data_IF_186420274934
#
_entry.id   IF_186420274934
#
_cell.length_a   1.000
_cell.length_b   1.000
_cell.length_c   1.000
_cell.angle_alpha   90.00
_cell.angle_beta   90.00
_cell.angle_gamma   90.00
#
_symmetry.space_group_name_H-M   'P 1'
#
loop_
_entity.id
_entity.type
_entity.pdbx_description
1 polymer ?
#
# COMPACT_ATOMS: atom_id res chain seq x y z
N UNK A 1 -37.77 13.02 51.02
CA UNK A 1 -37.02 11.85 50.65
C UNK A 1 -36.83 12.06 49.04
N UNK A 2 -36.13 12.73 48.38
CA UNK A 2 -35.85 12.64 47.07
C UNK A 2 -34.34 13.39 46.90
N UNK A 3 -33.53 13.19 48.04
CA UNK A 3 -31.67 13.76 47.69
C UNK A 3 -30.74 12.33 47.62
N UNK A 4 -31.65 11.48 47.96
CA UNK A 4 -30.64 10.34 47.89
C UNK A 4 -30.19 9.78 46.59
N UNK A 5 -31.39 9.28 45.61
CA UNK A 5 -31.50 8.91 44.02
C UNK A 5 -30.86 9.77 43.29
N UNK A 6 -30.66 11.16 43.44
CA UNK A 6 -30.18 12.19 42.77
C UNK A 6 -28.89 11.87 42.95
N UNK A 7 -28.38 11.98 43.67
CA UNK A 7 -26.83 11.81 44.27
C UNK A 7 -25.91 10.40 43.39
N UNK A 8 -26.89 9.87 43.69
CA UNK A 8 -26.45 8.01 43.32
C UNK A 8 -26.60 8.48 41.97
N UNK A 9 -27.60 8.59 40.92
CA UNK A 9 -27.20 9.20 39.33
C UNK A 9 -26.11 10.23 38.74
N UNK A 10 -25.74 10.92 39.53
CA UNK A 10 -24.81 11.78 39.45
C UNK A 10 -23.27 11.13 39.58
N UNK A 11 -22.67 10.66 40.46
CA UNK A 11 -22.05 9.54 40.56
C UNK A 11 -21.56 8.49 39.72
N UNK A 12 -22.72 7.74 39.01
CA UNK A 12 -22.88 6.74 38.49
C UNK A 12 -22.23 7.22 37.22
N UNK A 13 -23.08 8.64 36.64
CA UNK A 13 -22.51 8.97 35.34
C UNK A 13 -20.86 9.39 35.36
N UNK A 14 -20.57 10.49 36.47
CA UNK A 14 -19.11 10.51 36.96
C UNK A 14 -18.19 9.66 36.98
N UNK A 15 -18.57 8.16 37.17
CA UNK A 15 -17.75 7.08 37.48
C UNK A 15 -17.90 6.53 35.67
N UNK A 16 -18.96 6.32 35.03
CA UNK A 16 -19.06 6.15 33.67
C UNK A 16 -18.22 6.97 32.68
N UNK A 17 -17.69 8.52 33.19
CA UNK A 17 -16.78 9.19 32.42
C UNK A 17 -15.82 9.00 33.04
N UNK A 18 -15.10 8.87 34.27
CA UNK A 18 -13.85 8.52 34.49
C UNK A 18 -13.43 7.27 33.63
N UNK A 19 -14.40 5.97 34.27
CA UNK A 19 -14.08 5.11 33.56
C UNK A 19 -13.75 4.69 31.75
N UNK A 20 -14.33 5.43 31.06
CA UNK A 20 -13.98 5.84 30.09
C UNK A 20 -13.06 6.58 29.62
N UNK A 21 -13.00 7.43 29.57
CA UNK A 21 -11.81 8.47 29.83
C UNK A 21 -10.81 7.35 29.92
N UNK A 22 -10.40 7.13 31.38
CA UNK A 22 -9.56 6.26 31.86
C UNK A 22 -8.77 4.78 30.83
N UNK A 23 -9.92 4.64 30.36
CA UNK A 23 -10.11 2.94 29.35
C UNK A 23 -9.16 3.36 27.62
N UNK A 24 -9.73 4.81 27.37
CA UNK A 24 -9.33 4.84 25.95
C UNK A 24 -8.13 6.06 26.03
N UNK A 25 -7.41 6.73 27.37
CA UNK A 25 -6.41 6.93 27.48
C UNK A 25 -5.55 5.52 27.86
N UNK A 26 -5.14 4.80 28.62
CA UNK A 26 -4.93 3.20 29.07
C UNK A 26 -4.49 2.72 27.26
N UNK A 27 -5.91 2.59 26.21
CA UNK A 27 -5.42 1.96 24.99
C UNK A 27 -4.43 2.73 24.35
N UNK A 28 -4.74 3.99 23.91
CA UNK A 28 -3.74 5.03 23.37
C UNK A 28 -2.18 4.72 23.95
N UNK A 29 -1.93 5.00 25.26
CA UNK A 29 -0.73 4.54 26.45
C UNK A 29 -0.61 3.22 25.97
N UNK A 30 -1.15 2.15 25.34
CA UNK A 30 -0.81 1.08 25.44
C UNK A 30 0.17 0.62 23.77
N UNK A 31 -0.82 1.16 22.70
CA UNK A 31 -0.46 1.20 21.84
C UNK A 31 0.43 2.47 21.79
N UNK A 32 0.66 3.88 22.11
CA UNK A 32 2.01 4.57 22.23
C UNK A 32 3.20 3.47 22.89
N UNK A 33 3.15 2.99 23.47
CA UNK A 33 3.77 2.07 24.67
C UNK A 33 4.10 0.98 23.58
N UNK A 34 3.65 0.18 23.33
CA UNK A 34 3.85 -1.02 22.20
C UNK A 34 4.51 -0.55 20.97
N UNK A 35 4.52 1.03 20.22
CA UNK A 35 5.18 1.66 19.11
C UNK A 35 6.63 2.33 19.86
N UNK A 36 6.40 2.37 20.83
CA UNK A 36 7.75 3.10 21.24
C UNK A 36 8.42 1.97 22.02
N UNK A 37 8.62 0.76 22.39
CA UNK A 37 9.29 -0.09 22.85
C UNK A 37 9.75 -1.15 21.61
N UNK A 38 9.02 -1.47 20.18
CA UNK A 38 9.55 -1.79 19.31
C UNK A 38 9.54 -1.24 18.50
N UNK A 39 9.51 0.18 17.94
CA UNK A 39 10.47 1.25 17.32
C UNK A 39 11.31 2.03 18.25
N UNK A 40 11.30 2.38 19.48
CA UNK A 40 12.65 2.77 20.16
C UNK A 40 14.04 2.03 20.11
N UNK A 41 13.43 0.85 20.55
CA UNK A 41 14.64 -0.25 20.31
C UNK A 41 15.27 -0.54 19.38
N UNK A 42 14.48 -0.55 18.00
CA UNK A 42 14.99 -0.57 16.82
C UNK A 42 15.25 0.23 16.03
N UNK A 43 14.97 1.63 16.54
CA UNK A 43 15.64 2.57 15.71
C UNK A 43 16.90 3.41 16.62
N UNK A 44 16.89 3.05 17.99
CA UNK A 44 18.44 3.03 18.74
C UNK A 44 19.61 2.02 17.97
N UNK A 45 19.46 0.95 17.36
CA UNK A 45 19.99 -0.06 16.88
C UNK A 45 20.15 0.86 14.97
N UNK A 46 19.10 1.30 14.50
CA UNK A 46 19.28 0.88 12.35
C UNK A 46 19.19 2.61 12.40
N UNK A 47 18.74 3.41 13.61
CA UNK A 47 18.41 5.08 13.03
C UNK A 47 17.58 5.01 12.20
N UNK A 48 16.26 4.52 12.08
CA UNK A 48 15.45 4.25 10.78
C UNK A 48 15.04 5.71 10.97
N UNK A 49 14.95 6.29 11.81
CA UNK A 49 14.14 7.78 11.99
C UNK A 49 15.40 8.83 11.39
N UNK A 50 16.53 8.52 11.38
CA UNK A 50 17.68 9.75 10.60
C UNK A 50 17.09 9.09 9.48
N UNK A 51 17.48 8.36 8.71
CA UNK A 51 17.47 7.86 7.61
C UNK A 51 16.08 8.01 6.92
N UNK A 52 14.63 7.84 7.46
CA UNK A 52 14.09 8.11 6.95
C UNK A 52 13.76 9.96 6.89
N UNK A 53 14.18 10.92 7.86
CA UNK A 53 13.85 12.44 7.88
C UNK A 53 15.17 12.70 6.41
N UNK A 54 15.81 12.28 6.21
CA UNK A 54 16.95 12.28 5.10
C UNK A 54 16.38 11.95 3.84
N UNK A 55 15.27 10.83 3.59
CA UNK A 55 15.07 10.48 2.36
C UNK A 55 13.93 11.25 1.95
N UNK A 56 12.95 11.88 2.87
CA UNK A 56 11.72 12.70 2.84
C UNK A 56 12.18 14.30 2.91
N UNK A 57 13.33 14.92 3.52
CA UNK A 57 13.48 16.31 3.28
C UNK A 57 14.64 16.23 2.01
N UNK A 58 14.35 15.34 0.84
CA UNK A 58 14.98 16.00 0.03
C UNK A 58 14.90 16.89 -1.04
N UNK A 59 15.16 18.08 -1.16
CA UNK A 59 14.21 19.11 -1.84
C UNK A 59 14.42 18.44 -3.56
N UNK A 60 12.76 18.84 -3.72
CA UNK A 60 12.15 18.38 -4.96
C UNK A 60 12.92 20.18 -5.97
N UNK A 61 13.02 19.55 -7.10
CA UNK A 61 13.50 20.66 -8.45
C UNK A 61 12.34 21.28 -8.44
N UNK A 62 12.38 22.85 -8.64
CA UNK A 62 10.86 23.57 -9.57
C UNK A 62 10.57 22.61 -10.66
N UNK A 63 11.49 22.68 -11.36
CA UNK A 63 11.07 22.16 -12.51
C UNK A 63 10.28 20.81 -13.04
N UNK A 64 10.03 20.33 -11.85
CA UNK A 64 9.22 19.07 -11.82
C UNK A 64 7.52 19.12 -12.62
N UNK A 65 7.27 18.51 -13.35
CA UNK A 65 6.32 18.22 -14.02
C UNK A 65 5.27 17.11 -13.72
N UNK A 66 3.75 16.78 -13.81
CA UNK A 66 3.51 15.61 -13.91
C UNK A 66 3.40 14.59 -14.45
N UNK A 67 4.53 14.53 -15.44
CA UNK A 67 5.15 13.48 -15.99
C UNK A 67 6.57 12.87 -15.49
N UNK A 68 6.62 13.26 -13.91
CA UNK A 68 7.13 12.83 -13.32
C UNK A 68 6.78 11.83 -12.66
N UNK A 69 5.83 11.74 -12.14
CA UNK A 69 4.75 10.98 -11.28
C UNK A 69 4.14 9.30 -11.78
N UNK A 70 4.29 9.19 -13.51
CA UNK A 70 4.31 8.04 -13.95
C UNK A 70 5.20 6.60 -13.81
N UNK A 71 5.91 6.96 -13.26
CA UNK A 71 7.01 6.27 -12.32
C UNK A 71 6.37 5.68 -10.95
N UNK A 72 6.04 6.62 -10.26
CA UNK A 72 5.26 5.92 -8.72
C UNK A 72 3.87 5.58 -8.87
N UNK A 73 3.33 6.03 -10.25
CA UNK A 73 1.50 5.49 -11.13
C UNK A 73 2.25 3.50 -10.94
N UNK A 74 3.46 3.52 -11.86
CA UNK A 74 3.45 2.22 -12.09
C UNK A 74 3.88 1.33 -10.83
N UNK A 75 4.53 1.85 -10.30
CA UNK A 75 4.96 1.20 -8.55
C UNK A 75 3.35 1.02 -7.77
N UNK A 76 2.83 2.45 -8.09
CA UNK A 76 1.13 1.78 -7.30
C UNK A 76 0.90 0.72 -7.64
N UNK A 77 0.31 0.46 -9.25
CA UNK A 77 -0.48 -0.44 -9.90
C UNK A 77 0.23 -1.82 -9.47
N UNK A 78 1.61 -1.42 -9.72
CA UNK A 78 2.16 -3.02 -9.72
C UNK A 78 1.88 -3.52 -7.87
N UNK A 79 1.63 -2.45 -6.89
CA UNK A 79 1.51 -3.26 -5.48
C UNK A 79 0.36 -3.43 -5.61
N UNK A 80 -0.93 -2.91 -5.94
CA UNK A 80 -2.37 -3.38 -6.49
C UNK A 80 -2.56 -4.60 -6.77
N UNK A 81 -1.91 -5.19 -8.30
CA UNK A 81 -1.88 -6.27 -8.89
C UNK A 81 -0.74 -7.30 -8.08
N UNK A 82 -0.15 -6.97 -7.10
CA UNK A 82 -0.03 -8.06 -6.18
C UNK A 82 -1.27 -8.76 -4.92
N UNK A 83 -1.63 -7.58 -4.42
CA UNK A 83 -2.48 -7.65 -3.46
C UNK A 83 -3.75 -8.46 -3.83
N UNK A 84 -4.34 -7.86 -5.03
CA UNK A 84 -5.25 -8.27 -5.93
C UNK A 84 -5.52 -9.81 -6.49
N UNK A 85 -3.84 -9.85 -7.02
CA UNK A 85 -3.26 -11.84 -7.35
C UNK A 85 -3.27 -12.31 -6.33
N UNK A 86 -2.60 -12.36 -5.36
CA UNK A 86 -2.71 -13.30 -3.91
C UNK A 86 -4.31 -13.64 -3.56
N UNK A 87 -5.06 -12.76 -4.01
CA UNK A 87 -6.48 -12.62 -3.23
C UNK A 87 -7.26 -13.91 -4.10
N UNK A 88 -6.59 -13.66 -5.70
CA UNK A 88 -7.22 -14.22 -7.12
C UNK A 88 -6.34 -15.73 -6.50
N UNK A 89 -5.40 -15.92 -6.11
CA UNK A 89 -4.77 -16.84 -5.97
C UNK A 89 -5.32 -17.86 -4.62
N UNK A 90 -5.53 -17.72 -4.07
CA UNK A 90 -6.74 -18.51 -2.99
C UNK A 90 -7.42 -18.98 -3.58
N UNK A 91 -8.25 -18.90 -4.82
CA UNK A 91 -9.22 -19.60 -5.68
C UNK A 91 -9.18 -20.14 -7.19
N UNK A 92 -7.83 -19.60 -7.77
CA UNK A 92 -7.51 -20.31 -8.69
C UNK A 92 -6.82 -21.62 -8.52
N UNK A 93 -7.46 -22.28 -9.77
CA UNK A 93 -6.99 -23.69 -9.59
C UNK A 93 -5.98 -23.88 -11.27
N UNK A 94 -4.99 -23.88 -11.33
CA UNK A 94 -3.83 -24.13 -12.30
C UNK A 94 -3.80 -25.46 -13.08
N UNK A 95 -4.95 -25.99 -13.68
CA UNK A 95 -4.83 -27.36 -13.97
C UNK A 95 -5.84 -26.93 -15.07
N UNK A 96 -5.70 -27.96 -16.52
CA UNK A 96 -6.49 -27.66 -17.91
C UNK A 96 -7.44 -27.41 -17.50
N UNK A 97 -8.12 -28.87 -16.74
CA UNK A 97 -9.72 -29.07 -16.64
C UNK A 97 -10.06 -27.96 -15.79
N UNK A 98 -9.65 -26.99 -14.97
CA UNK A 98 -10.67 -26.39 -13.99
C UNK A 98 -10.02 -25.07 -13.89
N UNK A 99 -9.20 -24.79 -14.95
CA UNK A 99 -8.64 -23.06 -14.89
C UNK A 99 -9.32 -22.53 -15.01
N UNK A 100 -10.48 -22.54 -16.46
CA UNK A 100 -11.43 -21.56 -16.46
C UNK A 100 -12.88 -22.02 -15.80
N UNK A 101 -13.52 -22.84 -15.01
CA UNK A 101 -14.21 -23.17 -13.74
C UNK A 101 -14.12 -22.35 -12.62
N UNK A 102 -12.95 -22.86 -12.49
CA UNK A 102 -12.07 -21.78 -11.42
C UNK A 102 -12.53 -19.97 -11.46
N UNK A 103 -12.13 -19.38 -12.51
CA UNK A 103 -11.97 -18.43 -12.82
C UNK A 103 -13.57 -17.67 -12.68
N UNK A 104 -14.76 -18.66 -13.54
CA UNK A 104 -15.89 -18.41 -13.44
C UNK A 104 -16.77 -18.13 -11.95
N UNK A 105 -16.07 -19.15 -11.02
CA UNK A 105 -16.52 -18.98 -9.45
C UNK A 105 -16.16 -17.93 -8.85
N UNK A 106 -14.91 -17.25 -9.16
CA UNK A 106 -14.06 -16.47 -8.44
C UNK A 106 -15.08 -15.08 -9.46
N UNK A 107 -15.66 -15.24 -10.68
CA UNK A 107 -16.49 -13.77 -10.76
C UNK A 107 -17.85 -13.97 -10.24
N UNK A 108 -18.29 -15.19 -10.17
CA UNK A 108 -19.66 -15.53 -10.49
C UNK A 108 -19.97 -15.89 -8.30
N UNK A 109 -19.24 -16.09 -7.39
CA UNK A 109 -19.60 -17.40 -6.64
C UNK A 109 -18.71 -16.52 -5.18
N UNK A 110 -17.77 -16.17 -5.53
CA UNK A 110 -16.72 -15.57 -4.65
C UNK A 110 -17.44 -13.90 -4.34
N UNK A 111 -17.96 -13.43 -3.06
CA UNK A 111 -18.08 -12.16 -2.93
C UNK A 111 -17.08 -10.96 -3.18
N UNK A 112 -17.54 -10.30 -3.98
CA UNK A 112 -16.32 -9.54 -4.48
C UNK A 112 -15.70 -9.35 -5.42
N UNK A 113 -15.30 -11.11 -5.88
CA UNK A 113 -14.54 -11.48 -6.34
C UNK A 113 -14.17 -10.92 -8.05
N UNK A 114 -15.83 -10.41 -8.64
CA UNK A 114 -15.40 -9.83 -9.76
C UNK A 114 -15.08 -8.37 -10.07
N UNK A 115 -15.40 -7.71 -8.37
CA UNK A 115 -14.55 -6.85 -8.57
C UNK A 115 -12.97 -7.00 -8.04
N UNK A 116 -12.51 -7.73 -7.73
CA UNK A 116 -11.27 -8.24 -7.21
C UNK A 116 -10.39 -8.55 -8.70
N UNK A 117 -10.95 -9.27 -9.57
CA UNK A 117 -10.64 -9.72 -10.84
C UNK A 117 -10.68 -8.54 -12.04
N UNK A 118 -11.71 -7.67 -11.71
CA UNK A 118 -11.63 -6.69 -12.46
C UNK A 118 -10.50 -5.66 -12.23
N UNK A 119 -10.11 -5.37 -11.20
CA UNK A 119 -8.83 -4.28 -10.24
C UNK A 119 -7.89 -5.33 -11.18
N UNK A 120 -7.60 -6.22 -10.63
CA UNK A 120 -6.02 -6.70 -11.00
C UNK A 120 -6.32 -6.60 -12.63
N UNK A 121 -7.04 -7.39 -13.81
CA UNK A 121 -7.00 -7.10 -14.82
C UNK A 121 -7.25 -5.34 -15.78
N UNK A 122 -7.74 -4.54 -14.83
CA UNK A 122 -7.25 -3.46 -15.23
C UNK A 122 -6.12 -2.59 -14.83
N UNK A 123 -5.67 -2.77 -13.63
CA UNK A 123 -4.40 -2.59 -13.09
C UNK A 123 -3.31 -2.89 -13.70
N UNK A 124 -3.25 -3.83 -14.22
CA UNK A 124 -2.11 -4.45 -15.17
C UNK A 124 -1.63 -3.75 -16.38
N UNK A 125 -3.02 -3.42 -17.29
CA UNK A 125 -3.28 -2.40 -18.82
C UNK A 125 -2.82 -1.59 -18.29
N UNK A 126 -3.50 -0.83 -17.36
CA UNK A 126 -2.70 0.42 -16.64
C UNK A 126 -1.36 0.72 -16.23
N UNK A 127 -0.74 -0.56 -16.08
CA UNK A 127 0.81 -0.44 -15.51
C UNK A 127 1.75 -0.48 -16.93
N UNK A 128 1.23 -1.41 -17.81
CA UNK A 128 1.39 -1.69 -19.38
C UNK A 128 1.98 0.44 -19.77
N UNK A 129 0.69 1.15 -19.60
CA UNK A 129 0.74 1.81 -20.23
C UNK A 129 1.86 3.09 -19.70
N UNK A 130 1.66 2.75 -18.43
CA UNK A 130 1.95 3.83 -17.24
C UNK A 130 3.89 3.88 -17.09
N UNK A 131 4.08 2.51 -17.30
CA UNK A 131 5.27 1.99 -18.05
C UNK A 131 6.02 2.51 -18.88
N UNK A 132 5.38 2.59 -19.75
CA UNK A 132 6.07 2.86 -21.08
C UNK A 132 6.08 4.63 -21.67
N UNK A 133 5.16 5.26 -20.81
CA UNK A 133 5.06 6.56 -20.71
C UNK A 133 6.33 7.27 -19.67
N UNK A 134 6.50 6.07 -18.68
CA UNK A 134 7.69 6.53 -17.75
C UNK A 134 9.03 6.21 -18.35
N UNK A 135 8.87 5.26 -19.47
CA UNK A 135 10.59 5.14 -19.90
C UNK A 135 10.31 6.10 -21.23
N UNK A 136 9.23 6.78 -22.41
CA UNK A 136 9.35 7.53 -23.06
C UNK A 136 10.10 8.81 -22.48
N UNK A 137 9.88 9.28 -20.79
CA UNK A 137 9.89 9.76 -20.03
C UNK A 137 11.43 9.99 -20.09
N UNK A 138 11.85 9.32 -19.32
CA UNK A 138 13.28 8.73 -19.42
C UNK A 138 14.04 9.47 -20.27
N UNK A 139 14.21 8.54 -21.64
CA UNK A 139 14.47 8.47 -22.89
C UNK A 139 14.56 10.48 -23.32
N UNK A 140 13.17 10.74 -23.58
CA UNK A 140 13.24 12.57 -24.05
C UNK A 140 14.03 13.44 -23.28
N UNK A 141 14.21 13.25 -21.71
CA UNK A 141 14.85 13.95 -21.06
C UNK A 141 16.17 13.64 -21.04
N UNK A 142 16.27 12.62 -21.24
CA UNK A 142 18.14 12.18 -21.14
C UNK A 142 18.63 12.05 -20.09
N UNK A 143 17.64 10.93 -19.81
CA UNK A 143 17.74 10.67 -18.11
C UNK A 143 18.39 9.70 -17.79
N UNK A 144 18.71 8.97 -18.57
CA UNK A 144 19.74 7.68 -19.05
C UNK A 144 21.29 7.55 -18.86
N UNK A 145 21.48 9.52 -19.45
CA UNK A 145 23.20 9.35 -19.61
C UNK A 145 23.87 9.46 -18.43
N UNK A 146 24.88 9.07 -17.99
CA UNK A 146 25.61 9.23 -16.84
C UNK A 146 25.44 10.37 -16.20
N UNK A 147 25.15 10.52 -14.67
CA UNK A 147 25.80 8.91 -13.48
C UNK A 147 24.82 8.58 -13.63
N UNK A 148 23.62 8.10 -14.52
CA UNK A 148 21.76 7.05 -14.02
C UNK A 148 21.94 6.41 -15.38
N UNK A 149 23.07 5.99 -16.16
CA UNK A 149 23.00 4.59 -16.85
C UNK A 149 22.95 3.69 -16.15
N UNK A 150 23.14 3.40 -14.66
CA UNK A 150 23.02 1.88 -13.96
C UNK A 150 21.25 2.02 -13.55
N UNK A 151 20.74 2.80 -13.46
CA UNK A 151 19.36 3.00 -13.38
C UNK A 151 18.61 2.90 -14.26
N UNK A 152 18.85 3.07 -15.20
CA UNK A 152 18.56 2.96 -17.04
C UNK A 152 18.69 1.49 -16.99
N UNK A 153 19.75 0.56 -17.08
CA UNK A 153 19.84 -0.97 -17.08
C UNK A 153 18.61 -1.66 -16.23
N UNK A 154 18.53 -0.95 -14.72
CA UNK A 154 17.59 -1.79 -14.01
C UNK A 154 16.39 -1.22 -14.30
N UNK A 155 16.29 -0.43 -15.22
CA UNK A 155 14.84 0.21 -15.58
C UNK A 155 14.09 -0.38 -16.50
N UNK A 156 14.89 -0.73 -17.65
CA UNK A 156 14.65 -1.89 -18.64
C UNK A 156 14.22 -2.96 -18.12
N UNK A 157 15.46 -3.93 -17.86
CA UNK A 157 14.87 -4.87 -16.74
C UNK A 157 13.50 -5.24 -16.14
N UNK A 158 13.58 -3.83 -15.53
CA UNK A 158 12.31 -3.75 -15.32
C UNK A 158 10.91 -3.79 -15.89
N UNK A 159 11.18 -2.94 -16.69
CA UNK A 159 10.30 -3.44 -17.76
C UNK A 159 10.00 -4.52 -18.86
N UNK A 160 10.91 -5.26 -19.23
CA UNK A 160 10.85 -6.82 -19.36
C UNK A 160 10.06 -7.33 -18.20
N UNK A 161 10.41 -7.62 -17.20
CA UNK A 161 9.75 -8.19 -15.98
C UNK A 161 8.26 -7.79 -16.06
N UNK A 162 8.18 -6.74 -16.37
CA UNK A 162 6.15 -6.31 -16.29
C UNK A 162 5.58 -7.09 -17.72
N UNK A 163 6.21 -6.79 -18.83
CA UNK A 163 5.89 -7.37 -20.16
C UNK A 163 5.52 -8.95 -19.77
N UNK A 164 6.80 -9.78 -19.21
CA UNK A 164 6.71 -11.09 -19.11
C UNK A 164 5.12 -11.41 -17.85
N UNK A 165 5.16 -10.77 -16.96
CA UNK A 165 4.16 -10.70 -16.11
C UNK A 165 2.90 -10.52 -16.51
N UNK A 166 2.93 -9.98 -17.83
CA UNK A 166 0.98 -9.64 -18.44
C UNK A 166 1.15 -10.11 -19.70
N UNK A 167 2.33 -11.63 -20.15
CA UNK A 167 2.04 -12.43 -20.82
C UNK A 167 1.84 -13.55 -20.17
N UNK A 168 2.36 -13.82 -18.99
CA UNK A 168 2.02 -15.04 -18.19
C UNK A 168 0.70 -15.43 -17.38
N UNK A 169 0.59 -13.97 -16.62
CA UNK A 169 -0.82 -13.85 -16.12
C UNK A 169 -1.87 -13.80 -16.70
#
# INVERSE_FOLDING_TARGET
MKTTRSRKKKAGKLLAKIEKGANVRGIINWFTLATGFLYGELDDRLDLRSALRKILKKPVPKHINFWFCFGGFTFLLFVVNIFTGILLLMYYRPTVDQAYASVVHITNNVPFGWLVRGFHHWAANVMVITVLIHMLRIYIHGAYKHPRDMNWVVGIMLFLLVLTFGFTG
#
